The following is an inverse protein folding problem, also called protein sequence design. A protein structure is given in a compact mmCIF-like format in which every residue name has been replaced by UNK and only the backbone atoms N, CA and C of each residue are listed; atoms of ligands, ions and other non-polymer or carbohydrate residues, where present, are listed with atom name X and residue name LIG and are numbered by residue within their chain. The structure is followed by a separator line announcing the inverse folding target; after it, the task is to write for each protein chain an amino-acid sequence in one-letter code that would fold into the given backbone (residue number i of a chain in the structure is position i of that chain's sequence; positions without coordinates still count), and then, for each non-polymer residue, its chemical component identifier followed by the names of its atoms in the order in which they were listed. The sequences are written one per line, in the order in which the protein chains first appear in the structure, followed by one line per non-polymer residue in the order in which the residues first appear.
data_IF_515813929674
#
_entry.id   IF_515813929674
#
_cell.length_a   1.000
_cell.length_b   1.000
_cell.length_c   1.000
_cell.angle_alpha   90.00
_cell.angle_beta   90.00
_cell.angle_gamma   90.00
#
_symmetry.space_group_name_H-M   'P 1'
#
loop_
_entity.id
_entity.type
_entity.pdbx_description
1 polymer ?
#
# COMPACT_ATOMS: atom_id res chain seq x y z
N UNK A 1 22.21 10.71 -6.86
CA UNK A 1 21.96 10.93 -5.34
C UNK A 1 21.10 10.09 -4.24
N UNK A 2 19.58 10.09 -5.30
CA UNK A 2 18.72 9.23 -3.92
C UNK A 2 19.59 7.64 -4.15
N UNK A 3 20.36 7.24 -4.49
CA UNK A 3 21.05 5.81 -4.96
C UNK A 3 22.06 5.64 -3.71
N UNK A 4 22.87 6.52 -3.33
CA UNK A 4 23.82 6.80 -2.79
C UNK A 4 23.16 7.26 -1.04
N UNK A 5 21.90 7.96 -1.51
CA UNK A 5 21.33 8.16 0.40
C UNK A 5 20.58 6.38 0.40
N UNK A 6 19.77 5.72 -0.37
CA UNK A 6 19.61 4.65 -0.24
C UNK A 6 20.55 3.52 0.41
N UNK A 7 21.70 3.84 -0.17
CA UNK A 7 23.32 2.65 -0.62
C UNK A 7 23.34 2.98 1.52
N UNK A 8 23.56 4.47 2.07
CA UNK A 8 24.33 4.86 2.64
C UNK A 8 23.12 4.27 4.23
N UNK A 9 22.52 3.37 4.46
CA UNK A 9 21.30 2.69 5.55
C UNK A 9 20.61 3.72 5.88
N UNK A 10 19.93 4.99 5.24
CA UNK A 10 19.16 5.36 5.75
C UNK A 10 18.11 4.96 5.61
N UNK A 11 17.40 4.19 4.53
CA UNK A 11 15.99 3.28 4.74
C UNK A 11 16.06 2.27 5.79
N UNK A 12 17.13 1.94 6.39
CA UNK A 12 16.73 0.82 7.50
C UNK A 12 16.73 1.94 9.01
N UNK A 13 17.46 2.66 8.56
CA UNK A 13 16.94 3.92 10.18
C UNK A 13 15.53 4.31 9.70
N UNK A 14 15.00 4.94 8.98
CA UNK A 14 13.81 5.48 8.97
C UNK A 14 12.83 4.29 8.76
N UNK A 15 12.96 2.90 8.37
CA UNK A 15 11.97 2.00 8.45
C UNK A 15 12.12 1.45 9.96
N UNK A 16 12.99 1.46 10.75
CA UNK A 16 13.48 1.11 11.77
C UNK A 16 12.96 2.35 12.86
N UNK A 17 12.71 3.48 12.41
CA UNK A 17 12.34 4.50 13.32
C UNK A 17 10.51 4.67 13.34
N UNK A 18 9.94 4.39 11.86
CA UNK A 18 8.56 4.04 11.72
C UNK A 18 7.61 2.97 12.08
N UNK A 19 8.63 1.62 12.90
CA UNK A 19 8.21 0.69 13.27
C UNK A 19 8.47 1.20 14.95
N UNK A 20 9.23 1.52 15.72
CA UNK A 20 9.48 2.21 16.70
C UNK A 20 8.57 3.22 17.14
N UNK A 21 7.74 4.40 16.23
CA UNK A 21 7.14 5.02 16.59
C UNK A 21 5.85 4.50 16.03
N UNK A 22 5.19 3.19 15.44
CA UNK A 22 4.20 2.83 15.64
C UNK A 22 3.97 2.37 17.11
N UNK A 23 4.42 2.42 18.00
CA UNK A 23 4.66 1.87 19.66
C UNK A 23 4.61 2.92 20.32
N UNK A 24 4.79 4.20 20.01
CA UNK A 24 4.77 5.35 20.72
C UNK A 24 4.31 6.96 20.63
N UNK A 25 4.17 7.14 21.69
CA UNK A 25 3.19 8.85 21.63
C UNK A 25 3.43 9.52 20.76
N UNK A 26 4.62 9.31 20.04
CA UNK A 26 5.42 10.44 19.49
C UNK A 26 4.47 11.14 17.83
N UNK A 27 4.24 13.20 18.06
CA UNK A 27 4.13 13.48 16.56
C UNK A 27 3.79 12.70 15.73
N UNK A 28 2.36 12.86 15.18
CA UNK A 28 2.25 12.18 14.00
C UNK A 28 2.65 12.90 12.78
N UNK A 29 3.59 14.50 13.11
CA UNK A 29 3.87 14.91 12.02
C UNK A 29 5.02 14.56 11.00
N UNK A 30 5.84 13.38 12.38
CA UNK A 30 7.19 13.20 12.38
C UNK A 30 6.96 11.38 11.47
N UNK A 31 6.00 11.14 12.22
CA UNK A 31 5.54 9.44 11.54
C UNK A 31 5.51 9.73 9.69
N UNK A 32 4.28 11.20 9.43
CA UNK A 32 3.94 11.65 8.11
C UNK A 32 5.23 11.97 7.53
N UNK A 33 6.13 12.66 8.08
CA UNK A 33 7.33 13.08 7.27
C UNK A 33 8.65 12.06 6.94
N UNK A 34 8.75 11.06 7.72
CA UNK A 34 9.12 9.42 7.48
C UNK A 34 8.71 8.89 6.64
N UNK A 35 7.44 8.66 6.32
CA UNK A 35 6.34 8.29 5.24
C UNK A 35 7.01 8.87 3.81
N UNK A 36 6.62 9.83 3.84
CA UNK A 36 6.96 11.12 2.79
C UNK A 36 8.06 11.14 2.25
N UNK A 37 9.36 10.70 2.89
CA UNK A 37 10.59 10.48 2.64
C UNK A 37 10.88 9.46 1.87
N UNK A 38 10.21 8.34 2.74
CA UNK A 38 10.32 6.37 1.69
C UNK A 38 9.33 6.83 0.83
N UNK A 39 8.72 7.47 0.52
CA UNK A 39 8.07 7.80 -0.92
C UNK A 39 8.85 8.25 -1.83
N UNK A 40 9.26 9.66 -1.44
CA UNK A 40 10.26 10.49 -2.40
C UNK A 40 11.51 9.73 -2.47
N UNK A 41 12.13 8.49 -1.91
CA UNK A 41 13.06 7.79 -1.77
C UNK A 41 12.96 6.53 -3.29
N UNK A 42 11.84 5.71 -3.18
CA UNK A 42 11.30 5.02 -3.81
C UNK A 42 11.02 5.67 -5.41
N UNK A 43 10.47 6.99 -5.29
CA UNK A 43 9.95 7.35 -6.67
C UNK A 43 11.40 6.92 -7.38
N UNK A 44 12.43 7.54 -6.79
CA UNK A 44 13.54 7.62 -7.59
C UNK A 44 14.89 6.78 -7.55
N UNK A 45 14.98 5.49 -6.86
CA UNK A 45 15.69 4.94 -6.20
C UNK A 45 14.92 3.08 -6.27
N UNK A 46 15.79 2.64 -7.55
CA UNK A 46 15.34 1.26 -7.32
C UNK A 46 15.72 0.15 -5.86
N UNK A 47 17.26 0.86 -5.73
CA UNK A 47 17.80 0.32 -4.24
C UNK A 47 16.70 0.01 -3.12
N UNK A 48 16.18 1.52 -3.62
CA UNK A 48 15.26 1.69 -2.04
C UNK A 48 13.93 1.01 -2.20
N UNK A 49 13.87 0.87 -3.59
CA UNK A 49 12.47 -0.09 -3.35
C UNK A 49 13.25 -2.08 -2.81
N UNK A 50 14.08 -1.89 -3.28
CA UNK A 50 14.54 -3.58 -3.49
C UNK A 50 14.66 -3.38 -1.71
N UNK A 51 15.74 -2.82 -1.04
CA UNK A 51 15.61 -2.69 0.27
C UNK A 51 14.20 -2.55 1.29
N UNK A 52 13.24 -1.71 1.11
CA UNK A 52 12.08 -2.00 1.63
C UNK A 52 10.88 -2.97 1.39
N UNK A 53 11.10 -3.54 0.29
CA UNK A 53 10.93 -5.18 0.26
C UNK A 53 11.85 -6.16 1.33
N UNK A 54 12.73 -5.97 1.19
CA UNK A 54 13.82 -7.13 2.31
C UNK A 54 13.49 -6.68 3.47
N UNK A 55 13.41 -5.47 3.82
CA UNK A 55 12.71 -4.90 5.10
C UNK A 55 11.35 -5.08 5.80
N UNK A 56 10.26 -6.44 5.15
CA UNK A 56 8.87 -6.17 5.50
C UNK A 56 8.10 -4.89 5.81
N UNK A 57 8.48 -4.17 4.78
CA UNK A 57 7.62 -2.39 4.96
C UNK A 57 6.13 -3.08 5.22
N UNK A 58 5.37 -3.96 4.21
CA UNK A 58 4.23 -4.04 4.19
C UNK A 58 3.83 -4.38 5.67
N UNK A 59 4.54 -5.12 6.44
CA UNK A 59 4.00 -5.26 7.92
C UNK A 59 4.17 -3.99 8.98
N UNK A 60 5.07 -3.28 9.03
CA UNK A 60 5.05 -1.87 9.70
C UNK A 60 3.86 -1.53 9.36
N UNK A 61 3.54 -1.48 8.15
CA UNK A 61 2.36 -0.63 7.54
C UNK A 61 1.15 -1.03 7.50
N UNK A 62 0.74 -2.15 7.68
CA UNK A 62 -0.15 -2.82 8.27
C UNK A 62 -0.74 -2.83 9.80
N UNK A 63 0.72 -2.54 10.59
CA UNK A 63 -0.23 -2.00 11.97
C UNK A 63 -0.39 -0.82 12.30
N UNK A 64 0.24 0.51 11.29
CA UNK A 64 -0.86 1.98 10.87
C UNK A 64 -1.88 1.40 10.78
N UNK A 65 -2.24 0.78 9.54
CA UNK A 65 -3.97 0.56 9.28
C UNK A 65 -4.98 0.03 10.47
N UNK A 66 -3.88 -0.88 11.39
CA UNK A 66 -4.34 -1.64 12.17
C UNK A 66 -4.76 -0.68 13.62
N UNK A 67 -4.10 0.21 13.79
CA UNK A 67 -4.34 1.31 14.74
C UNK A 67 -5.81 1.87 14.86
N UNK A 68 -5.94 2.03 13.36
CA UNK A 68 -7.11 2.52 13.54
C UNK A 68 -8.19 1.74 12.96
N UNK A 69 -8.98 1.85 14.47
CA UNK A 69 -10.00 0.89 14.65
C UNK A 69 -11.54 1.40 14.04
N UNK A 70 -11.46 1.20 12.24
CA UNK A 70 -12.87 1.19 12.28
C UNK A 70 -13.78 0.51 11.91
N UNK A 71 -13.89 -1.01 12.78
CA UNK A 71 -14.61 -1.86 13.52
C UNK A 71 -16.09 -0.77 13.77
N UNK A 72 -16.44 -0.06 14.33
CA UNK A 72 -17.23 1.18 14.53
C UNK A 72 -17.53 1.97 13.46
N UNK A 73 -18.59 2.24 12.73
CA UNK A 73 -18.27 3.25 11.63
C UNK A 73 -18.69 4.55 11.88
N UNK A 74 -18.04 5.32 12.81
CA UNK A 74 -17.84 6.38 13.52
C UNK A 74 -16.74 6.64 13.65
N UNK A 75 -15.85 7.63 12.85
CA UNK A 75 -14.87 8.01 13.24
C UNK A 75 -14.62 8.44 14.90
N UNK A 76 -13.82 8.21 15.29
CA UNK A 76 -13.93 8.26 17.26
C UNK A 76 -13.84 10.09 16.83
N UNK A 77 -14.34 11.13 17.90
CA UNK A 77 -13.88 12.10 17.58
C UNK A 77 -12.60 12.79 18.09
N UNK A 78 -11.41 11.79 18.03
CA UNK A 78 -10.25 11.77 17.84
C UNK A 78 -9.66 11.35 16.74
N UNK A 79 -10.26 11.89 15.47
CA UNK A 79 -9.52 12.22 14.89
C UNK A 79 -9.11 13.71 13.82
N UNK A 80 -8.00 13.88 15.02
CA UNK A 80 -7.46 14.88 14.68
C UNK A 80 -6.62 14.91 13.22
N UNK A 81 -6.91 15.89 12.26
CA UNK A 81 -6.37 16.15 10.94
C UNK A 81 -5.55 15.12 10.80
N UNK A 82 -4.04 15.37 11.42
CA UNK A 82 -2.94 14.44 11.74
C UNK A 82 -2.97 12.95 10.82
N UNK A 83 -4.33 12.23 11.36
CA UNK A 83 -4.73 10.74 10.98
C UNK A 83 -4.68 10.64 9.72
N UNK A 84 -5.41 11.31 8.82
CA UNK A 84 -5.64 11.41 7.44
C UNK A 84 -4.26 11.31 6.47
N UNK A 85 -3.90 12.29 6.99
CA UNK A 85 -2.66 12.82 6.53
C UNK A 85 -1.54 11.45 6.34
N UNK A 86 -1.67 10.56 7.33
CA UNK A 86 -0.78 9.87 7.69
C UNK A 86 -0.97 8.64 6.61
N UNK A 87 -2.50 8.35 6.66
CA UNK A 87 -2.73 7.56 5.49
C UNK A 87 -2.67 7.37 4.27
N UNK A 88 -2.97 8.98 4.03
CA UNK A 88 -2.63 9.52 2.75
C UNK A 88 -0.91 9.13 2.22
N UNK A 89 -0.09 9.59 2.94
CA UNK A 89 1.24 9.03 3.02
C UNK A 89 1.76 7.44 2.95
N UNK A 90 1.07 6.32 3.85
CA UNK A 90 0.88 5.48 3.40
C UNK A 90 0.55 5.35 2.09
N UNK A 91 -0.51 5.13 1.69
CA UNK A 91 -0.92 4.62 0.82
C UNK A 91 -0.38 5.11 -0.52
N UNK A 92 0.10 6.35 -0.78
CA UNK A 92 1.40 6.93 -1.82
C UNK A 92 2.58 6.52 -1.37
N UNK A 93 2.79 5.76 -0.30
CA UNK A 93 4.07 4.62 -0.25
C UNK A 93 3.72 3.38 -1.09
N UNK A 94 2.35 2.59 -0.81
CA UNK A 94 1.89 1.39 -1.38
C UNK A 94 1.62 1.81 -2.61
N UNK A 95 0.70 2.55 -3.65
CA UNK A 95 1.04 3.04 -4.34
C UNK A 95 1.94 3.01 -5.41
N UNK A 96 3.62 3.52 -4.65
CA UNK A 96 4.96 3.79 -5.57
C UNK A 96 5.59 2.48 -5.50
N UNK A 97 5.25 1.54 -4.46
CA UNK A 97 6.26 0.04 -4.49
C UNK A 97 5.12 -0.81 -5.85
N UNK A 98 3.86 -0.45 -5.74
CA UNK A 98 3.23 -1.09 -7.11
C UNK A 98 3.40 -0.57 -8.22
N UNK A 99 4.43 -0.67 -9.05
CA UNK A 99 4.30 0.20 -10.15
C UNK A 99 3.24 0.31 -10.93
N UNK A 100 2.95 1.35 -11.73
CA UNK A 100 1.20 1.54 -12.86
C UNK A 100 2.44 1.74 -13.71
N UNK A 101 2.26 0.75 -14.77
CA UNK A 101 2.49 0.55 -16.15
C UNK A 101 1.22 1.38 -16.77
N UNK A 102 1.07 2.41 -16.98
CA UNK A 102 0.46 3.12 -17.75
C UNK A 102 1.41 2.98 -19.37
N UNK A 103 0.84 2.33 -20.33
CA UNK A 103 0.87 1.93 -21.07
C UNK A 103 1.59 3.08 -22.28
N UNK A 104 1.62 4.23 -21.88
CA UNK A 104 2.08 5.55 -22.90
C UNK A 104 3.55 5.74 -22.46
N UNK A 105 4.02 5.86 -21.20
CA UNK A 105 5.16 6.35 -20.62
C UNK A 105 6.14 5.28 -20.02
N UNK A 106 6.98 5.02 -20.60
CA UNK A 106 7.96 3.77 -20.45
C UNK A 106 9.20 4.77 -19.46
N UNK A 107 8.90 4.69 -18.10
CA UNK A 107 9.15 5.66 -16.89
C UNK A 107 10.02 4.48 -16.69
N UNK A 108 11.66 4.45 -17.04
CA UNK A 108 12.79 3.50 -17.05
C UNK A 108 12.77 2.66 -15.99
N UNK A 109 12.46 3.23 -14.74
CA UNK A 109 12.09 2.96 -13.45
C UNK A 109 10.85 2.06 -13.10
N UNK A 110 10.10 2.57 -13.97
CA UNK A 110 8.67 1.82 -13.62
C UNK A 110 8.88 0.50 -14.21
N UNK A 111 9.30 0.05 -15.34
CA UNK A 111 9.62 -1.33 -16.07
C UNK A 111 10.57 -1.76 -15.30
N UNK A 112 12.03 -1.55 -14.52
CA UNK A 112 12.52 -1.85 -13.37
C UNK A 112 11.93 -2.53 -13.02
N UNK A 113 11.15 -1.75 -11.80
CA UNK A 113 10.48 -2.40 -10.72
C UNK A 113 9.47 -3.72 -11.11
N UNK A 114 8.63 -3.39 -12.14
CA UNK A 114 7.80 -4.42 -12.47
C UNK A 114 8.66 -5.56 -13.09
N UNK A 115 9.63 -5.47 -13.80
CA UNK A 115 10.35 -6.65 -13.65
C UNK A 115 11.11 -7.30 -12.70
N UNK A 116 11.32 -6.94 -11.47
CA UNK A 116 11.55 -6.77 -10.11
C UNK A 116 10.62 -7.67 -9.49
N UNK A 117 9.49 -7.20 -9.18
CA UNK A 117 7.91 -8.45 -9.16
C UNK A 117 7.67 -9.57 -9.40
N UNK A 118 7.85 -9.51 -10.90
CA UNK A 118 7.26 -10.71 -12.18
C UNK A 118 8.91 -11.53 -11.76
N UNK A 119 10.07 -11.18 -11.41
CA UNK A 119 11.04 -11.89 -11.01
C UNK A 119 10.47 -12.78 -9.51
N UNK A 120 10.44 -12.08 -8.11
CA UNK A 120 9.90 -12.54 -7.03
C UNK A 120 8.48 -12.28 -6.56
N UNK A 121 7.74 -13.48 -7.23
CA UNK A 121 6.09 -13.91 -6.87
C UNK A 121 6.00 -13.76 -5.43
N UNK A 122 6.86 -14.19 -4.44
CA UNK A 122 7.13 -14.32 -3.32
C UNK A 122 6.47 -13.12 -2.34
N UNK A 123 7.38 -11.94 -3.02
CA UNK A 123 7.26 -10.50 -1.94
C UNK A 123 5.77 -10.10 -2.29
N UNK A 124 4.86 -10.39 -3.70
CA UNK A 124 3.62 -9.99 -4.37
C UNK A 124 2.87 -10.68 -3.28
N UNK A 125 3.16 -12.35 -3.10
CA UNK A 125 2.43 -13.05 -2.05
C UNK A 125 2.30 -12.43 -0.85
N UNK A 126 3.42 -12.09 -0.03
CA UNK A 126 3.73 -11.28 1.10
C UNK A 126 3.14 -10.53 1.70
N UNK A 127 3.36 -9.12 0.20
CA UNK A 127 2.88 -8.03 0.13
C UNK A 127 0.86 -8.29 0.83
N UNK A 128 0.45 -9.24 -0.19
CA UNK A 128 -1.12 -9.47 -0.59
C UNK A 128 -1.68 -9.96 1.09
N UNK A 129 -1.04 -11.19 1.80
CA UNK A 129 -1.73 -11.75 2.88
C UNK A 129 -1.20 -10.68 4.16
N UNK A 130 0.16 -9.80 4.01
CA UNK A 130 -0.04 -8.92 4.98
C UNK A 130 -1.06 -7.75 5.01
N UNK A 131 -1.59 -7.38 3.75
CA UNK A 131 -2.33 -6.11 3.60
C UNK A 131 -3.64 -6.05 3.44
N UNK A 132 -3.83 -7.13 1.67
CA UNK A 132 -4.88 -7.51 1.33
C UNK A 132 -6.46 -7.27 2.07
N UNK A 133 -6.23 -7.85 3.37
CA UNK A 133 -7.60 -8.05 4.43
C UNK A 133 -7.96 -6.64 4.87
N UNK A 134 -6.27 -5.86 5.54
CA UNK A 134 -7.05 -4.49 6.02
C UNK A 134 -7.35 -3.32 4.65
N UNK A 135 -6.57 -3.50 3.66
CA UNK A 135 -7.21 -2.79 2.17
C UNK A 135 -8.88 -2.99 2.44
N UNK A 136 -9.53 -4.21 2.31
CA UNK A 136 -10.70 -4.13 1.93
C UNK A 136 -11.41 -3.68 3.07
N UNK A 137 -11.31 -4.27 4.53
CA UNK A 137 -11.77 -3.22 5.76
C UNK A 137 -12.20 -1.98 5.78
N UNK A 138 -11.24 -1.44 5.18
CA UNK A 138 -10.69 0.22 5.07
C UNK A 138 -11.57 0.77 4.42
N UNK A 139 -11.87 0.05 2.97
CA UNK A 139 -12.57 0.34 1.84
C UNK A 139 -14.44 -0.11 2.45
N UNK A 140 -14.59 -1.10 2.82
CA UNK A 140 -15.98 -1.43 3.52
C UNK A 140 -16.08 -0.70 4.54
N UNK A 141 -15.22 0.07 5.56
CA UNK A 141 -15.65 1.20 6.11
C UNK A 141 -16.34 2.43 5.78
N UNK A 142 -16.07 2.51 4.74
CA UNK A 142 -15.95 3.92 4.00
C UNK A 142 -16.08 5.15 4.67
N UNK A 143 -14.56 4.87 5.45
CA UNK A 143 -14.27 6.60 5.77
C UNK A 143 -13.66 7.88 5.39
N UNK A 144 -13.46 7.31 4.00
CA UNK A 144 -13.20 8.82 3.38
C UNK A 144 -13.15 7.98 1.85
N UNK A 145 -13.43 8.88 1.13
CA UNK A 145 -13.69 8.00 -0.18
C UNK A 145 -12.03 8.36 -1.00
N UNK A 146 -10.85 9.12 -0.85
CA UNK A 146 -9.64 9.22 -1.31
C UNK A 146 -9.29 8.08 -0.85
N UNK A 147 -9.08 7.82 0.43
CA UNK A 147 -8.54 6.57 1.20
C UNK A 147 -8.68 5.64 0.85
N UNK A 148 -10.33 5.15 0.26
CA UNK A 148 -11.03 4.22 -0.22
C UNK A 148 -10.66 3.84 -1.72
N UNK A 149 -10.32 5.20 -2.07
CA UNK A 149 -9.97 4.79 -3.57
C UNK A 149 -8.11 4.21 -3.89
N UNK A 150 -7.57 4.67 -2.84
CA UNK A 150 -6.12 4.55 -2.80
C UNK A 150 -6.11 3.35 -2.38
N UNK A 151 -7.07 3.28 -1.27
CA UNK A 151 -6.99 0.57 -0.85
C UNK A 151 -7.55 0.47 -2.43
N UNK A 152 -8.57 1.09 -3.14
CA UNK A 152 -8.28 0.07 -4.57
C UNK A 152 -7.58 0.00 -5.47
N UNK A 153 -7.02 0.95 -5.50
CA UNK A 153 -5.73 1.39 -5.95
C UNK A 153 -4.46 0.07 -6.08
N UNK A 154 -4.37 0.24 -4.85
CA UNK A 154 -3.25 -0.89 -4.24
C UNK A 154 -4.05 -2.51 -4.44
N UNK A 155 -5.33 -2.67 -4.02
CA UNK A 155 -5.68 -4.23 -4.40
C UNK A 155 -5.80 -4.34 -5.66
N UNK A 156 -6.08 -3.37 -6.98
CA UNK A 156 -6.03 -3.23 -8.07
C UNK A 156 -4.38 -3.75 -8.63
N UNK A 157 -3.46 -2.85 -8.05
CA UNK A 157 -2.22 -3.54 -8.89
C UNK A 157 -1.80 -4.41 -8.47
N UNK A 158 -1.94 -5.28 -6.86
CA UNK A 158 -1.74 -6.07 -6.52
C UNK A 158 -2.25 -7.44 -7.00
N UNK A 159 -3.48 -7.49 -7.88
CA UNK A 159 -4.13 -7.93 -8.31
C UNK A 159 -3.54 -8.53 -9.95
N UNK A 160 -2.73 -7.66 -10.70
CA UNK A 160 -2.66 -7.25 -11.30
C UNK A 160 -0.87 -8.19 -11.50
N UNK A 161 -0.23 -7.95 -10.63
CA UNK A 161 0.57 -8.35 -10.42
C UNK A 161 0.57 -10.08 -9.84
N UNK A 162 -0.54 -10.35 -9.24
CA UNK A 162 -0.83 -11.65 -9.10
C UNK A 162 -1.12 -12.92 -10.22
N UNK A 163 -0.13 -14.21 -9.67
CA UNK A 163 -0.37 -15.21 -10.35
C UNK A 163 -1.73 -15.97 -10.05
N UNK A 164 -2.19 -16.57 -11.36
CA UNK A 164 -3.78 -16.91 -10.94
C UNK A 164 -3.87 -18.42 -9.87
N UNK A 165 -2.30 -18.58 -9.86
CA UNK A 165 -2.50 -19.66 -8.71
C UNK A 165 -2.52 -19.53 -7.62
N UNK A 166 -2.17 -17.89 -6.99
CA UNK A 166 -2.04 -17.57 -5.88
C UNK A 166 -3.19 -16.56 -5.25
N UNK A 167 -3.59 -15.74 -6.35
CA UNK A 167 -5.16 -15.38 -6.07
C UNK A 167 -6.01 -16.26 -5.25
N UNK A 168 -6.48 -17.51 -5.70
CA UNK A 168 -7.83 -18.11 -4.79
C UNK A 168 -6.73 -18.25 -3.14
N UNK A 169 -5.88 -17.99 -3.04
CA UNK A 169 -4.89 -18.31 -1.43
C UNK A 169 -4.86 -16.85 -0.99
N UNK A 170 -4.81 -15.97 -1.83
CA UNK A 170 -5.29 -14.72 -1.21
C UNK A 170 -6.13 -14.16 -1.07
N UNK A 171 -7.24 -14.50 -1.58
CA UNK A 171 -8.82 -14.20 -1.08
C UNK A 171 -9.23 -14.89 -0.06
N UNK A 172 -8.44 -16.25 -0.15
CA UNK A 172 -8.87 -17.00 1.05
C UNK A 172 -8.67 -16.09 2.81
N UNK A 173 -6.98 -15.51 2.09
CA UNK A 173 -6.47 -15.20 4.00
C UNK A 173 -7.43 -13.96 3.89
N UNK A 174 -8.22 -13.32 3.10
CA UNK A 174 -8.99 -12.53 3.45
C UNK A 174 -10.62 -13.17 3.77
N UNK A 175 -10.45 -13.09 5.40
CA UNK A 175 -11.65 -13.93 5.91
C UNK A 175 -12.95 -13.23 5.18
N UNK A 176 -13.64 -12.93 4.21
CA UNK A 176 -14.56 -12.63 3.77
C UNK A 176 -16.29 -13.58 4.04
N UNK A 177 -16.67 -13.17 5.55
CA UNK A 177 -17.57 -14.20 5.32
C UNK A 177 -19.06 -12.88 4.84
N UNK A 178 -19.10 -12.43 4.23
CA UNK A 178 -19.97 -11.58 3.24
C UNK A 178 -20.23 -12.13 1.94
N UNK A 179 -20.94 -12.59 1.01
CA UNK A 179 -21.03 -13.00 -0.09
C UNK A 179 -21.44 -11.57 -0.99
N UNK A 180 -21.87 -10.40 -0.13
CA UNK A 180 -21.79 -9.16 -0.78
C UNK A 180 -20.60 -8.52 -1.29
N UNK A 181 -19.40 -8.99 -0.63
CA UNK A 181 -18.36 -8.34 -0.99
C UNK A 181 -17.50 -8.77 -2.79
N UNK A 182 -17.23 -9.62 -2.46
CA UNK A 182 -16.95 -10.24 -3.97
C UNK A 182 -17.97 -9.79 -5.15
N UNK A 183 -18.72 -9.54 -4.78
CA UNK A 183 -19.68 -8.72 -5.73
C UNK A 183 -19.40 -6.96 -5.77
N UNK A 184 -19.14 -6.81 -4.74
CA UNK A 184 -18.48 -5.46 -4.74
C UNK A 184 -17.44 -5.27 -5.38
N UNK A 185 -16.28 -6.02 -5.13
CA UNK A 185 -14.83 -6.05 -5.49
C UNK A 185 -14.54 -6.50 -7.50
N UNK A 186 -15.86 -6.95 -7.41
CA UNK A 186 -16.01 -7.66 -8.87
C UNK A 186 -17.02 -6.52 -10.00
N UNK A 187 -17.99 -5.76 -9.94
CA UNK A 187 -19.22 -4.86 -9.77
C UNK A 187 -17.56 -3.61 -9.58
N UNK A 188 -17.29 -3.46 -8.89
CA UNK A 188 -15.86 -2.25 -8.94
C UNK A 188 -15.01 -2.46 -9.79
N UNK A 189 -14.38 -3.48 -10.18
CA UNK A 189 -13.27 -4.43 -11.04
C UNK A 189 -14.25 -3.36 -12.90
N UNK A 190 -15.23 -4.21 -13.14
CA UNK A 190 -16.29 -3.79 -14.43
C UNK A 190 -16.62 -2.53 -14.54
N UNK A 191 -17.06 -1.24 -12.88
CA UNK A 191 -17.13 -0.19 -13.19
C UNK A 191 -15.72 0.74 -13.31
N UNK A 192 -14.86 0.21 -12.92
CA UNK A 192 -13.07 0.60 -12.71
C UNK A 192 -13.12 0.87 -14.05
N UNK A 193 -12.56 -0.37 -14.94
CA UNK A 193 -12.36 -0.59 -15.92
C UNK A 193 -13.20 0.11 -17.28
N UNK A 194 -14.78 0.62 -16.92
CA UNK A 194 -15.75 0.87 -17.58
C UNK A 194 -15.46 2.65 -17.90
N UNK A 195 -14.79 3.29 -16.36
CA UNK A 195 -14.15 4.60 -16.28
C UNK A 195 -12.87 4.68 -17.05
N UNK A 196 -12.08 3.50 -16.58
CA UNK A 196 -10.57 3.93 -17.19
C UNK A 196 -10.51 3.65 -19.03
N UNK A 197 -11.69 3.28 -19.39
CA UNK A 197 -12.10 3.21 -20.99
C UNK A 197 -12.29 4.89 -21.46
N UNK A 198 -13.05 5.58 -20.43
CA UNK A 198 -13.53 6.88 -20.80
C UNK A 198 -12.00 8.34 -20.96
N UNK A 199 -11.25 7.67 -20.52
CA UNK A 199 -9.78 8.96 -20.37
C UNK A 199 -9.03 8.38 -20.97
#
# INVERSE_FOLDING_TARGET
MLDELSKHGLIHQVAYLIDLINHTTLSYSVHTGLIGLLVKLTSGSMVAVKTLFDLNICRILKEIFSIYDLSHGVPSPRTIDGHYNQMHEVLKLLIQLLPVVSRNQEVPLAAEKEAFLVTHPDLVEKFGNDLLHVLIQVVDSGVDLYICYGCLSVVDKLLYHSNSDMLPDLLKSTNISRGHNLEFLILNYTFFYQISLQF
#
